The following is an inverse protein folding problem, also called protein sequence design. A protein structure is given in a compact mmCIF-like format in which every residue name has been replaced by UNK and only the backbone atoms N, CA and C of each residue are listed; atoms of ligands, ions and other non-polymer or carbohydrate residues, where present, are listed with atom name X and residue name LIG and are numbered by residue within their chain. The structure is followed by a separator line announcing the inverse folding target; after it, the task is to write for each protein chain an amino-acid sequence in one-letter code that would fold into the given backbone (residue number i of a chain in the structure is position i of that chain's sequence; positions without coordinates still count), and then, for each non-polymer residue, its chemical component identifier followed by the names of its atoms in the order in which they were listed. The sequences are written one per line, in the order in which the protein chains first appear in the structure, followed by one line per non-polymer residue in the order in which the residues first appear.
data_IF_964268223112
#
_entry.id   IF_964268223112
#
_cell.length_a   1.000
_cell.length_b   1.000
_cell.length_c   1.000
_cell.angle_alpha   90.00
_cell.angle_beta   90.00
_cell.angle_gamma   90.00
#
_symmetry.space_group_name_H-M   'P 1'
#
loop_
_entity.id
_entity.type
_entity.pdbx_description
1 polymer ?
#
# COMPACT_ATOMS: atom_id res chain seq x y z
N UNK A 1 0.84 -13.27 0.44
CA UNK A 1 0.66 -12.13 -0.41
C UNK A 1 2.10 -11.75 -1.44
N UNK A 2 1.27 -11.27 -2.33
CA UNK A 2 2.15 -10.25 -3.21
C UNK A 2 2.17 -9.11 -3.33
N UNK A 3 3.06 -7.93 -2.88
CA UNK A 3 3.52 -6.68 -3.38
C UNK A 3 3.94 -6.16 -4.10
N UNK A 4 3.60 -5.19 -4.76
CA UNK A 4 3.83 -4.40 -5.63
C UNK A 4 4.41 -2.99 -4.72
N UNK A 5 5.91 -2.87 -4.22
CA UNK A 5 6.09 -1.55 -3.86
C UNK A 5 6.31 -0.65 -5.15
N UNK A 6 5.54 0.96 -5.09
CA UNK A 6 6.06 1.66 -5.51
C UNK A 6 6.89 2.64 -4.98
N UNK A 7 8.39 3.39 -5.37
CA UNK A 7 9.03 4.66 -5.09
C UNK A 7 8.46 5.90 -6.34
N UNK A 8 7.74 7.07 -5.96
CA UNK A 8 7.44 7.12 -7.52
C UNK A 8 7.99 8.63 -7.74
N UNK A 9 8.55 8.54 -9.18
CA UNK A 9 9.38 9.41 -9.31
C UNK A 9 9.13 9.64 -10.85
N UNK A 10 8.85 10.88 -11.51
CA UNK A 10 8.61 11.15 -13.04
C UNK A 10 10.08 11.15 -13.42
N UNK A 11 11.31 11.24 -13.20
CA UNK A 11 12.51 10.60 -14.35
C UNK A 11 12.85 9.25 -13.92
N UNK A 12 12.38 8.96 -12.55
CA UNK A 12 12.90 7.63 -12.12
C UNK A 12 11.82 7.18 -11.28
N UNK A 13 10.99 6.19 -11.10
CA UNK A 13 9.90 5.06 -10.51
C UNK A 13 10.55 3.95 -10.17
N UNK A 14 10.82 3.99 -9.36
CA UNK A 14 11.09 2.88 -8.71
C UNK A 14 9.80 1.77 -8.35
N UNK A 15 10.24 0.09 -8.71
CA UNK A 15 9.19 -0.18 -8.55
C UNK A 15 9.99 -1.74 -7.97
N UNK A 16 9.50 -2.40 -7.14
CA UNK A 16 9.54 -3.79 -6.77
C UNK A 16 8.49 -5.13 -6.02
N UNK A 17 9.05 -5.83 -6.29
CA UNK A 17 7.76 -7.10 -6.38
C UNK A 17 7.93 -7.93 -5.12
N UNK A 18 7.58 -8.21 -3.91
CA UNK A 18 7.58 -9.00 -2.75
C UNK A 18 6.59 -9.66 -2.32
N UNK A 19 7.30 -11.34 -2.32
CA UNK A 19 5.97 -12.03 -2.18
C UNK A 19 6.27 -12.27 -0.60
N UNK A 20 5.49 -12.66 0.61
CA UNK A 20 5.38 -13.52 1.91
C UNK A 20 3.95 -13.33 2.64
N UNK A 21 4.59 -13.44 4.24
CA UNK A 21 3.09 -13.12 4.94
C UNK A 21 4.10 -12.53 6.47
N UNK A 22 3.54 -12.11 6.69
CA UNK A 22 4.01 -11.65 8.49
C UNK A 22 4.78 -12.63 9.17
N UNK A 23 6.24 -12.53 9.49
CA UNK A 23 7.01 -13.92 10.41
C UNK A 23 7.04 -14.44 9.35
N UNK A 24 6.78 -14.75 8.24
CA UNK A 24 7.68 -15.77 7.43
C UNK A 24 8.87 -15.09 6.50
N UNK A 25 9.62 -16.08 5.57
CA UNK A 25 10.11 -15.51 5.09
C UNK A 25 9.75 -15.10 4.04
N UNK A 26 10.66 -13.91 3.73
CA UNK A 26 9.98 -12.72 2.24
C UNK A 26 11.20 -13.57 0.87
N UNK A 27 10.00 -13.02 -0.34
CA UNK A 27 11.17 -13.88 -1.28
C UNK A 27 10.78 -12.29 -2.40
N UNK A 28 11.65 -11.97 -2.88
CA UNK A 28 11.78 -10.83 -4.13
C UNK A 28 11.54 -11.70 -5.26
N UNK A 29 10.42 -11.29 -6.12
CA UNK A 29 10.23 -11.69 -7.54
C UNK A 29 10.44 -10.52 -8.60
N UNK A 30 10.88 -9.23 -8.40
CA UNK A 30 11.32 -8.88 -9.14
C UNK A 30 11.61 -7.40 -8.50
N UNK A 31 12.76 -6.69 -9.22
CA UNK A 31 12.50 -5.05 -8.88
C UNK A 31 13.54 -4.66 -10.61
N UNK A 32 13.17 -3.39 -10.18
CA UNK A 32 13.54 -2.16 -11.48
C UNK A 32 13.22 -0.40 -11.37
N UNK A 33 13.42 -0.05 -12.10
CA UNK A 33 13.03 1.52 -12.36
C UNK A 33 12.30 1.42 -13.84
N UNK A 34 11.11 2.45 -13.91
CA UNK A 34 10.86 2.97 -14.79
C UNK A 34 11.13 4.13 -15.11
N UNK A 35 11.90 4.63 -16.26
CA UNK A 35 12.35 5.73 -16.61
C UNK A 35 11.72 6.10 -17.68
N UNK A 36 12.03 7.75 -17.35
CA UNK A 36 11.02 8.77 -18.59
C UNK A 36 12.77 9.74 -18.60
N UNK A 37 13.12 9.88 -20.57
CA UNK A 37 13.20 11.03 -20.50
C UNK A 37 13.38 12.48 -20.05
N UNK A 38 13.65 13.25 -19.03
CA UNK A 38 14.00 14.63 -18.49
C UNK A 38 13.20 15.41 -19.25
N UNK A 39 13.64 14.94 -20.75
CA UNK A 39 13.51 16.38 -21.76
C UNK A 39 12.32 16.81 -22.41
N UNK A 40 11.40 15.21 -22.11
CA UNK A 40 10.00 15.14 -22.75
C UNK A 40 9.06 16.27 -22.04
N UNK A 41 8.24 16.67 -22.86
CA UNK A 41 6.95 17.22 -21.68
C UNK A 41 6.11 16.16 -20.71
N UNK A 42 5.54 16.76 -19.97
CA UNK A 42 5.21 16.10 -18.87
C UNK A 42 3.81 14.94 -19.13
N UNK A 43 3.08 15.73 -20.27
CA UNK A 43 2.03 14.13 -20.73
C UNK A 43 2.67 12.98 -21.33
N UNK A 44 3.41 13.32 -21.63
CA UNK A 44 4.47 11.66 -22.22
C UNK A 44 4.96 11.12 -21.71
N UNK A 45 5.77 12.17 -20.70
CA UNK A 45 6.39 11.25 -19.58
C UNK A 45 5.21 10.21 -18.60
N UNK A 46 4.21 11.22 -17.94
CA UNK A 46 3.19 10.36 -17.58
C UNK A 46 2.74 9.23 -18.12
N UNK A 47 2.67 8.87 -19.71
CA UNK A 47 2.30 8.22 -20.17
C UNK A 47 3.18 6.90 -20.20
N UNK A 48 4.39 7.34 -20.08
CA UNK A 48 5.82 6.21 -19.90
C UNK A 48 5.65 5.38 -18.79
N UNK A 49 5.16 6.74 -17.91
CA UNK A 49 5.27 5.95 -16.11
C UNK A 49 4.06 4.80 -15.87
N UNK A 50 3.14 5.32 -16.45
CA UNK A 50 1.68 4.19 -17.01
C UNK A 50 2.05 2.99 -17.21
N UNK A 51 2.31 3.25 -18.67
CA UNK A 51 2.86 2.21 -19.73
C UNK A 51 3.93 1.31 -18.63
N UNK A 52 5.11 1.49 -17.86
CA UNK A 52 5.53 0.52 -17.26
C UNK A 52 5.53 0.58 -15.99
N UNK A 53 4.46 0.91 -15.24
CA UNK A 53 3.43 0.56 -14.16
C UNK A 53 2.72 -0.55 -14.28
N UNK A 54 1.88 -0.52 -15.93
CA UNK A 54 1.16 -1.72 -16.55
C UNK A 54 1.63 -3.21 -17.17
N UNK A 55 2.81 -2.79 -17.12
CA UNK A 55 4.01 -3.65 -17.66
C UNK A 55 4.23 -4.62 -16.13
N UNK A 56 4.37 -4.13 -15.24
CA UNK A 56 4.46 -4.66 -13.60
C UNK A 56 3.65 -5.30 -13.18
N UNK A 57 2.10 -4.32 -13.39
CA UNK A 57 0.77 -5.18 -12.64
C UNK A 57 0.50 -6.52 -13.65
N UNK A 58 0.56 -6.54 -14.78
CA UNK A 58 0.53 -7.36 -15.80
C UNK A 58 1.26 -8.59 -15.22
N UNK A 59 2.46 -8.30 -15.50
CA UNK A 59 3.25 -9.27 -15.21
C UNK A 59 3.48 -10.28 -13.87
N UNK A 60 3.35 -9.30 -12.78
CA UNK A 60 3.24 -9.92 -11.57
C UNK A 60 2.29 -9.96 -10.76
N UNK A 61 1.06 -9.73 -11.38
CA UNK A 61 -0.60 -9.66 -10.74
C UNK A 61 -0.34 -9.39 -9.42
N UNK A 62 -0.10 -8.30 -8.69
CA UNK A 62 0.04 -7.79 -7.27
C UNK A 62 -1.31 -8.12 -6.58
N UNK A 63 -1.43 -8.30 -5.47
CA UNK A 63 -2.66 -8.53 -4.32
C UNK A 63 -2.75 -6.95 -3.98
N UNK A 64 -1.66 -6.45 -3.98
CA UNK A 64 -1.76 -4.71 -3.24
C UNK A 64 -0.41 -4.12 -3.52
N UNK A 65 -0.59 -2.51 -3.97
CA UNK A 65 0.35 -1.79 -4.37
C UNK A 65 0.45 -0.98 -3.46
N UNK A 66 1.54 -0.88 -2.65
CA UNK A 66 2.26 -0.02 -1.61
C UNK A 66 2.96 1.38 -2.40
N UNK A 67 2.68 2.25 -1.75
CA UNK A 67 3.28 3.58 -2.65
C UNK A 67 4.13 4.30 -1.50
N UNK A 68 5.17 5.02 -2.11
CA UNK A 68 5.79 6.04 -1.00
C UNK A 68 4.72 7.00 -1.14
N UNK A 69 4.17 7.89 -0.01
CA UNK A 69 3.67 8.94 0.67
C UNK A 69 4.37 10.08 -0.10
N UNK A 70 4.21 11.13 -0.63
CA UNK A 70 5.09 12.32 -0.62
C UNK A 70 4.64 13.37 -0.49
N UNK A 71 6.12 13.96 0.40
CA UNK A 71 5.72 15.05 1.12
C UNK A 71 6.13 16.57 0.85
N UNK A 72 5.73 17.64 0.67
CA UNK A 72 6.75 18.74 0.36
C UNK A 72 6.88 19.73 1.65
N UNK A 73 8.46 19.52 2.00
CA UNK A 73 8.64 20.51 2.99
C UNK A 73 9.54 21.75 2.39
N UNK A 74 10.55 21.51 1.38
CA UNK A 74 11.51 22.44 0.73
C UNK A 74 11.55 22.42 -0.30
N UNK A 75 11.09 21.69 -1.77
CA UNK A 75 11.50 21.64 -3.15
C UNK A 75 10.09 21.24 -3.59
N UNK A 76 9.31 22.35 -4.08
CA UNK A 76 7.92 22.52 -4.75
C UNK A 76 7.94 21.53 -5.70
N UNK A 77 8.74 22.16 -6.94
CA UNK A 77 8.78 21.74 -8.27
C UNK A 77 9.54 20.49 -8.57
N UNK A 78 10.28 19.46 -7.66
CA UNK A 78 10.81 18.14 -7.63
C UNK A 78 9.24 17.45 -7.31
N UNK A 79 8.82 17.70 -5.90
CA UNK A 79 8.01 17.35 -5.10
C UNK A 79 6.68 17.12 -6.65
N UNK A 80 6.37 17.96 -7.06
CA UNK A 80 5.06 17.93 -7.84
C UNK A 80 5.27 16.96 -9.27
N UNK A 81 6.63 16.50 -9.21
CA UNK A 81 6.68 15.60 -10.61
C UNK A 81 6.71 14.25 -9.85
N UNK A 82 6.77 13.96 -8.46
CA UNK A 82 7.05 12.86 -7.81
C UNK A 82 5.54 12.03 -7.48
N UNK A 83 4.37 13.69 -6.73
CA UNK A 83 3.38 13.69 -7.06
C UNK A 83 1.99 13.51 -7.82
N UNK A 84 2.91 14.06 -9.25
CA UNK A 84 2.37 12.80 -10.04
C UNK A 84 2.41 11.67 -10.76
N UNK A 85 3.98 11.44 -10.74
CA UNK A 85 3.74 9.91 -10.98
C UNK A 85 3.39 9.34 -9.98
N UNK A 86 3.25 9.30 -8.42
CA UNK A 86 2.53 8.77 -7.11
C UNK A 86 0.61 8.32 -8.07
N UNK A 87 0.20 9.69 -8.52
CA UNK A 87 -1.36 9.83 -8.59
C UNK A 87 -1.35 8.42 -9.88
N UNK A 88 -0.40 8.62 -11.09
CA UNK A 88 -0.50 7.46 -12.13
C UNK A 88 -0.46 6.08 -11.40
N UNK A 89 0.93 6.01 -10.74
CA UNK A 89 0.49 4.35 -10.03
C UNK A 89 -0.92 4.08 -9.14
N UNK A 90 -1.11 4.81 -8.68
CA UNK A 90 -2.59 4.90 -7.58
C UNK A 90 -3.75 4.55 -8.78
N UNK A 91 -3.47 5.41 -9.78
CA UNK A 91 -4.96 5.30 -10.59
C UNK A 91 -4.84 3.71 -11.40
N UNK A 92 -3.48 3.58 -11.92
CA UNK A 92 -3.34 2.11 -12.53
C UNK A 92 -3.85 1.36 -12.20
N UNK A 93 -3.13 1.23 -10.18
CA UNK A 93 -3.73 -0.02 -9.43
C UNK A 93 -5.38 0.15 -9.27
N UNK A 94 -5.86 0.47 -8.73
CA UNK A 94 -7.57 1.20 -8.61
C UNK A 94 -8.15 0.74 -9.84
N UNK A 95 -7.88 1.36 -10.95
CA UNK A 95 -8.60 0.63 -12.57
C UNK A 95 -8.69 -0.87 -12.49
N UNK A 96 -7.88 -1.41 -11.71
CA UNK A 96 -7.46 -3.01 -12.09
C UNK A 96 -8.54 -3.52 -10.44
N UNK A 97 -8.87 -2.72 -9.72
CA UNK A 97 -9.25 -3.22 -8.69
C UNK A 97 -8.41 -3.77 -7.62
N UNK A 98 -6.95 -3.35 -7.53
CA UNK A 98 -6.02 -3.61 -6.95
C UNK A 98 -6.04 -2.67 -5.89
N UNK A 99 -6.20 -3.26 -4.32
CA UNK A 99 -5.99 -1.65 -3.26
C UNK A 99 -4.22 -1.35 -3.13
N UNK A 100 -4.78 -0.33 -2.63
CA UNK A 100 -3.47 0.65 -2.59
C UNK A 100 -2.86 1.23 -1.12
N UNK A 101 -2.07 1.20 -0.94
CA UNK A 101 -2.06 1.79 0.91
C UNK A 101 -0.69 2.70 0.56
N UNK A 102 -0.36 3.92 1.44
CA UNK A 102 0.51 4.90 0.72
C UNK A 102 1.01 4.58 2.31
N UNK A 103 2.68 4.68 2.59
CA UNK A 103 3.03 4.17 3.53
C UNK A 103 4.46 6.05 3.64
N UNK A 104 4.70 6.21 4.79
CA UNK A 104 5.63 7.42 4.98
C UNK A 104 6.91 6.93 4.50
N UNK A 105 8.32 7.40 4.78
CA UNK A 105 9.78 7.27 4.76
C UNK A 105 9.56 6.39 6.28
N UNK A 106 9.68 7.17 6.76
CA UNK A 106 9.51 6.99 8.16
C UNK A 106 9.10 5.50 8.68
N UNK A 107 7.60 5.47 8.37
CA UNK A 107 6.96 4.17 8.57
C UNK A 107 7.88 2.86 7.59
N UNK A 108 8.81 3.06 6.51
CA UNK A 108 9.60 2.01 5.99
C UNK A 108 10.52 1.60 6.45
N UNK A 109 11.38 2.87 7.12
CA UNK A 109 12.69 2.78 7.45
C UNK A 109 11.96 2.19 8.79
N UNK A 110 11.03 2.41 9.97
CA UNK A 110 10.95 1.65 10.91
C UNK A 110 10.85 0.43 11.01
N UNK A 111 9.51 -0.21 9.69
CA UNK A 111 9.58 -1.67 9.75
C UNK A 111 10.63 -2.39 9.49
N UNK A 112 12.04 -1.76 8.36
CA UNK A 112 12.45 -2.69 8.03
C UNK A 112 13.76 -2.41 8.73
N UNK A 113 14.04 -1.51 9.49
CA UNK A 113 15.28 -1.16 10.45
C UNK A 113 15.30 -1.34 11.63
N UNK A 114 13.93 -1.27 12.37
CA UNK A 114 13.55 -0.70 13.46
C UNK A 114 13.77 0.51 14.20
N UNK A 115 14.33 1.16 12.69
CA UNK A 115 13.95 2.82 13.55
C UNK A 115 13.75 3.51 12.10
N UNK A 116 12.42 4.31 12.37
CA UNK A 116 12.26 5.50 11.27
C UNK A 116 13.53 6.65 10.91
N UNK A 117 14.59 6.74 11.92
CA UNK A 117 15.53 7.76 11.13
C UNK A 117 16.65 6.93 10.77
N UNK A 118 16.36 5.73 10.33
CA UNK A 118 17.67 5.04 9.59
C UNK A 118 18.11 5.61 8.37
N UNK A 119 19.32 5.35 7.72
CA UNK A 119 20.02 5.96 6.50
C UNK A 119 19.48 5.08 5.66
N UNK A 120 20.00 5.42 3.94
CA UNK A 120 19.84 4.82 3.25
C UNK A 120 20.64 3.09 3.31
N UNK A 121 21.56 3.84 3.45
CA UNK A 121 22.42 2.26 3.61
C UNK A 121 21.96 0.91 4.35
N UNK A 122 21.48 1.77 5.60
CA UNK A 122 20.86 1.00 6.70
C UNK A 122 19.95 0.02 6.28
N UNK A 123 18.79 1.09 4.98
CA UNK A 123 17.90 0.47 4.69
C UNK A 123 18.05 -1.20 3.51
N UNK A 124 19.15 -0.37 2.96
CA UNK A 124 19.60 -1.11 1.84
C UNK A 124 19.96 -2.60 2.63
N UNK A 125 21.04 -2.32 3.58
CA UNK A 125 21.56 -3.84 3.87
C UNK A 125 20.21 -4.70 4.75
N UNK A 126 19.46 -4.10 5.26
CA UNK A 126 18.18 -4.69 5.91
C UNK A 126 17.94 -5.49 4.62
N UNK A 127 17.16 -4.73 4.03
CA UNK A 127 16.45 -5.13 2.59
C UNK A 127 17.37 -6.32 1.87
N UNK A 128 18.41 -6.45 1.89
CA UNK A 128 19.43 -7.09 1.34
C UNK A 128 19.37 -8.48 1.79
N UNK A 129 19.78 -8.20 3.36
CA UNK A 129 19.78 -9.46 4.28
C UNK A 129 18.10 -10.04 4.34
N UNK A 130 16.52 -9.49 4.63
CA UNK A 130 15.76 -9.71 4.95
C UNK A 130 14.93 -10.44 3.60
N UNK A 131 15.80 -10.41 1.90
CA UNK A 131 15.10 -11.00 1.22
C UNK A 131 16.32 -12.30 0.37
N UNK A 132 17.54 -12.38 1.70
CA UNK A 132 18.60 -13.19 1.48
C UNK A 132 18.83 -13.27 -0.05
N UNK A 133 19.18 -11.82 -0.21
CA UNK A 133 20.33 -11.48 -1.30
C UNK A 133 21.41 -11.72 -1.49
N UNK A 134 22.69 -12.06 -2.52
CA UNK A 134 23.73 -12.72 -2.31
C UNK A 134 24.63 -10.62 -2.00
N UNK A 135 23.79 -9.88 -2.57
CA UNK A 135 24.49 -8.31 -3.03
C UNK A 135 22.99 -7.57 -2.81
N UNK A 136 23.37 -6.17 -2.28
CA UNK A 136 22.18 -5.47 -2.45
C UNK A 136 21.86 -5.24 -4.09
N UNK A 137 20.15 -4.99 -4.45
CA UNK A 137 19.56 -4.89 -4.85
C UNK A 137 19.67 -3.81 -6.02
N UNK A 138 20.13 -4.35 -6.93
CA UNK A 138 20.39 -2.89 -8.80
C UNK A 138 19.03 -2.63 -9.09
N UNK A 139 18.73 -1.33 -9.82
CA UNK A 139 19.38 -0.10 -9.50
C UNK A 139 19.51 0.54 -8.20
N UNK A 140 20.17 1.80 -8.27
CA UNK A 140 19.96 2.12 -7.00
C UNK A 140 19.00 2.29 -6.09
N UNK A 141 17.77 2.75 -6.87
CA UNK A 141 16.11 3.32 -6.19
C UNK A 141 15.48 1.59 -5.71
N UNK A 142 16.11 0.80 -6.19
CA UNK A 142 15.57 -0.78 -5.96
C UNK A 142 15.26 -1.34 -4.66
N UNK A 143 16.30 -0.97 -3.33
CA UNK A 143 15.75 -0.96 -2.52
C UNK A 143 15.04 -0.50 -1.56
N UNK A 144 14.56 0.88 -2.29
CA UNK A 144 13.52 1.49 -1.67
C UNK A 144 11.97 0.91 -2.23
N UNK A 145 11.73 0.77 -3.53
CA UNK A 145 10.62 -0.14 -3.68
C UNK A 145 10.43 -1.19 -2.91
N UNK A 146 11.48 -2.31 -2.96
CA UNK A 146 11.53 -3.71 -2.00
C UNK A 146 11.22 -2.98 -0.48
N UNK A 147 11.83 -2.27 0.16
CA UNK A 147 11.67 -1.89 1.50
C UNK A 147 9.87 -1.65 1.36
N UNK A 148 9.34 -0.60 0.47
CA UNK A 148 7.73 -0.33 0.72
C UNK A 148 7.08 -1.74 0.39
N UNK A 149 7.27 -2.62 -0.44
CA UNK A 149 6.73 -3.80 0.00
C UNK A 149 7.10 -4.44 0.80
N UNK A 150 8.32 -4.60 1.62
CA UNK A 150 8.16 -5.55 2.79
C UNK A 150 7.38 -4.84 3.88
N UNK A 151 7.49 -3.35 3.98
CA UNK A 151 6.87 -2.82 4.93
C UNK A 151 5.38 -3.06 5.44
N UNK A 152 5.18 -2.98 4.02
CA UNK A 152 3.09 -3.25 3.38
C UNK A 152 3.05 -4.71 4.21
N UNK A 153 3.61 -5.34 4.06
CA UNK A 153 3.06 -6.59 4.22
C UNK A 153 3.55 -7.38 5.47
N UNK A 154 4.45 -6.46 6.53
CA UNK A 154 4.42 -7.20 8.11
C UNK A 154 3.74 -5.99 8.51
N UNK A 155 3.09 -4.58 8.14
CA UNK A 155 2.20 -3.95 9.15
C UNK A 155 0.73 -4.53 8.64
N UNK A 156 0.22 -5.25 7.79
CA UNK A 156 -0.60 -6.14 6.94
C UNK A 156 -0.63 -6.93 8.18
N UNK A 157 0.10 -7.70 8.48
CA UNK A 157 0.29 -8.32 9.74
C UNK A 157 -0.19 -8.14 10.88
N UNK A 158 0.67 -7.06 11.54
CA UNK A 158 -0.30 -6.42 12.89
C UNK A 158 -1.70 -6.34 12.59
N UNK A 159 -2.22 -5.35 11.71
CA UNK A 159 -3.42 -4.93 11.76
C UNK A 159 -4.63 -6.12 11.55
N UNK A 160 -3.47 -7.02 10.51
CA UNK A 160 -5.27 -7.99 10.47
C UNK A 160 -5.36 -9.36 11.97
N UNK A 161 -3.93 -9.45 12.49
CA UNK A 161 -3.89 -10.00 13.88
C UNK A 161 -4.77 -9.15 14.91
N UNK A 162 -4.99 -7.91 14.64
CA UNK A 162 -6.02 -7.31 15.66
C UNK A 162 -7.21 -6.85 15.10
N UNK A 163 -7.77 -7.10 14.20
CA UNK A 163 -9.06 -7.15 13.63
C UNK A 163 -9.24 -8.53 13.64
N UNK A 164 -8.61 -9.98 13.46
CA UNK A 164 -8.98 -11.03 13.86
C UNK A 164 -9.10 -11.06 15.28
N UNK A 165 -8.45 -10.84 16.44
CA UNK A 165 -8.54 -10.72 17.72
C UNK A 165 -10.14 -9.91 17.62
N UNK A 166 -10.18 -8.74 17.61
CA UNK A 166 -11.44 -8.19 17.94
C UNK A 166 -12.34 -9.28 17.49
N UNK A 167 -12.68 -9.49 16.12
CA UNK A 167 -13.58 -10.35 15.61
C UNK A 167 -13.70 -11.90 16.44
N UNK A 168 -12.71 -12.18 16.76
CA UNK A 168 -13.31 -13.67 17.78
C UNK A 168 -13.27 -13.29 19.20
N UNK A 169 -13.26 -11.73 19.96
CA UNK A 169 -13.89 -11.49 20.87
C UNK A 169 -15.36 -11.41 20.90
N UNK A 170 -15.46 -10.27 19.91
CA UNK A 170 -17.02 -10.28 19.64
C UNK A 170 -17.86 -11.56 18.93
N UNK A 171 -17.52 -12.59 18.67
CA UNK A 171 -18.39 -13.95 18.58
C UNK A 171 -17.84 -14.91 19.61
N UNK A 172 -17.06 -14.59 20.49
CA UNK A 172 -17.11 -15.31 22.06
C UNK A 172 -18.12 -14.46 22.78
N UNK A 173 -18.77 -13.87 22.86
CA UNK A 173 -19.72 -12.81 23.84
C UNK A 173 -21.40 -13.43 23.14
N UNK A 174 -21.26 -13.88 22.06
CA UNK A 174 -22.65 -14.42 21.76
C UNK A 174 -22.70 -15.99 22.64
N UNK A 175 -21.91 -16.70 22.92
CA UNK A 175 -22.20 -17.96 23.65
C UNK A 175 -22.03 -17.80 24.94
N UNK A 176 -22.01 -17.30 25.80
CA UNK A 176 -22.21 -16.77 27.29
C UNK A 176 -23.60 -16.85 27.17
N UNK A 177 -24.54 -16.37 26.90
CA UNK A 177 -25.82 -15.65 27.17
C UNK A 177 -27.43 -16.94 27.30
N UNK A 178 -27.08 -18.18 28.15
CA UNK A 178 -27.94 -19.00 27.93
C UNK A 178 -27.98 -19.64 29.36
N UNK A 179 -28.71 -19.18 30.13
CA UNK A 179 -29.37 -19.78 31.88
C UNK A 179 -29.67 -19.18 32.52
N UNK A 180 -30.56 -18.78 32.90
CA UNK A 180 -30.85 -18.77 34.51
C UNK A 180 -31.72 -17.43 35.34
N UNK A 181 -32.92 -18.18 35.01
CA UNK A 181 -34.04 -16.83 36.31
C UNK A 181 -34.15 -17.00 37.50
N UNK A 182 -34.08 -16.22 38.31
CA UNK A 182 -34.70 -16.28 39.62
C UNK A 182 -34.61 -14.53 40.10
N UNK A 183 -35.82 -14.54 40.79
CA UNK A 183 -36.11 -12.53 41.15
C UNK A 183 -35.22 -12.39 42.51
N UNK A 184 -34.97 -10.93 42.67
CA UNK A 184 -35.03 -10.44 44.03
C UNK A 184 -34.95 -9.25 43.61
N UNK A 185 -36.05 -8.36 43.98
CA UNK A 185 -36.00 -6.89 44.09
C UNK A 185 -34.91 -6.61 45.09
N UNK A 186 -34.49 -5.46 44.99
CA UNK A 186 -33.53 -4.66 46.23
C UNK A 186 -33.14 -3.32 45.16
N UNK A 187 -33.81 -2.46 45.87
CA UNK A 187 -33.40 -0.78 45.31
C UNK A 187 -32.14 -0.83 45.55
N UNK A 188 -30.92 -0.52 44.76
CA UNK A 188 -30.27 0.61 44.76
C UNK A 188 -29.64 1.75 43.59
N UNK A 189 -29.91 2.63 44.33
CA UNK A 189 -29.64 4.08 43.31
C UNK A 189 -28.60 4.10 42.72
N UNK A 190 -28.13 4.25 41.77
CA UNK A 190 -27.58 5.40 40.56
C UNK A 190 -27.70 6.04 39.21
N UNK A 191 -27.69 6.93 39.07
CA UNK A 191 -27.16 7.88 38.01
C UNK A 191 -28.15 7.24 36.56
N UNK A 192 -28.95 7.84 35.82
CA UNK A 192 -29.12 8.11 34.32
C UNK A 192 -28.59 8.79 33.65
N UNK A 193 -28.05 8.63 33.06
CA UNK A 193 -28.08 9.05 31.42
C UNK A 193 -28.38 10.11 30.88
N UNK A 194 -27.69 10.82 30.02
CA UNK A 194 -26.76 10.29 28.52
C UNK A 194 -26.32 12.08 28.03
N UNK A 195 -25.67 11.68 27.83
CA UNK A 195 -25.12 12.95 26.24
C UNK A 195 -24.10 12.20 25.26
N UNK A 196 -24.48 11.13 24.43
CA UNK A 196 -23.23 10.89 23.54
C UNK A 196 -23.04 12.04 22.64
N UNK A 197 -21.38 12.03 22.65
CA UNK A 197 -20.91 12.47 21.30
C UNK A 197 -20.17 11.26 20.15
N UNK A 198 -20.99 10.52 19.15
CA UNK A 198 -20.33 11.10 18.07
C UNK A 198 -19.06 11.12 17.70
N UNK A 199 -18.07 10.31 17.20
CA UNK A 199 -17.43 11.00 16.40
C UNK A 199 -17.98 10.34 14.62
N UNK A 200 -17.90 11.50 13.65
CA UNK A 200 -18.52 10.98 12.61
C UNK A 200 -18.29 9.65 11.88
N UNK A 201 -19.22 8.84 11.22
CA UNK A 201 -19.04 7.48 10.21
C UNK A 201 -17.49 8.05 9.49
N UNK A 202 -17.25 6.92 9.28
CA UNK A 202 -16.42 6.10 7.88
C UNK A 202 -17.53 5.88 7.34
N UNK A 203 -18.06 6.84 6.21
CA UNK A 203 -18.35 6.57 5.26
C UNK A 203 -18.62 4.93 4.57
N UNK A 204 -19.21 4.27 4.42
CA UNK A 204 -19.76 2.69 4.06
C UNK A 204 -18.92 3.42 2.20
N UNK A 205 -17.95 2.04 2.09
CA UNK A 205 -17.57 1.46 0.50
C UNK A 205 -19.54 1.38 -0.12
N UNK A 206 -19.32 2.38 -1.14
CA UNK A 206 -20.99 2.30 -2.12
C UNK A 206 -20.40 0.99 -2.93
N UNK A 207 -21.12 0.39 -3.84
CA UNK A 207 -21.04 -0.53 -4.50
C UNK A 207 -20.63 -0.16 -6.14
N UNK A 208 -19.61 -1.06 -6.39
CA UNK A 208 -19.29 -0.70 -7.84
C UNK A 208 -19.98 0.32 -8.63
N UNK A 209 -19.59 1.29 -9.12
CA UNK A 209 -19.74 1.66 -10.59
C UNK A 209 -19.06 1.23 -11.31
N UNK A 210 -19.46 0.22 -12.71
CA UNK A 210 -18.84 -0.31 -13.84
C UNK A 210 -18.30 1.12 -14.69
N UNK A 211 -17.12 0.95 -14.69
CA UNK A 211 -16.61 2.17 -15.26
C UNK A 211 -17.13 1.58 -16.92
N UNK A 212 -17.78 2.71 -16.95
CA UNK A 212 -18.29 2.60 -19.16
C UNK A 212 -17.12 2.70 -19.94
N UNK A 213 -17.26 1.88 -20.75
CA UNK A 213 -16.37 2.28 -21.89
C UNK A 213 -16.54 3.20 -22.50
N UNK A 214 -15.10 4.20 -22.71
CA UNK A 214 -15.05 5.17 -23.16
C UNK A 214 -15.72 5.21 -24.95
N UNK A 215 -16.31 5.39 -25.38
CA UNK A 215 -17.03 5.11 -27.11
C UNK A 215 -15.91 5.78 -27.88
N UNK A 216 -14.71 5.15 -28.83
CA UNK A 216 -14.31 6.12 -29.96
C UNK A 216 -12.18 6.27 -29.86
N UNK A 217 -12.02 5.20 -29.79
CA UNK A 217 -10.94 4.12 -29.72
C UNK A 217 -10.97 3.11 -30.95
N UNK A 218 -10.95 3.80 -32.18
CA UNK A 218 -10.81 2.20 -33.54
C UNK A 218 -9.18 2.58 -33.89
N UNK A 219 -9.00 0.99 -33.25
CA UNK A 219 -7.43 0.61 -33.89
C UNK A 219 -7.49 0.92 -35.55
N UNK A 220 -7.08 1.80 -35.91
CA UNK A 220 -6.55 1.34 -37.19
C UNK A 220 -5.19 0.81 -37.32
N UNK A 221 -5.54 -0.82 -37.56
CA UNK A 221 -4.68 -1.65 -37.81
C UNK A 221 -4.39 -1.44 -39.81
N UNK A 222 -3.44 -0.87 -40.26
CA UNK A 222 -2.84 -0.77 -41.21
C UNK A 222 -1.47 -0.98 -41.17
N UNK A 223 -0.64 -1.81 -41.37
CA UNK A 223 0.63 -2.50 -41.68
C UNK A 223 0.86 -2.72 -43.36
N UNK A 224 1.98 -2.72 -43.74
CA UNK A 224 2.11 -2.31 -45.06
C UNK A 224 2.06 -4.22 -45.51
#
# INVERSE_FOLDING_TARGET
MRVLGVDPGLTRCGVGVVEGLPGRQLTMLGVGVVRTPPGDDLGPRLLAVERGLEEWLDRYSPELVAVERVFAQHNVRTVMGTAQASAVAVLCATRRGIPVTLHTPSEVKAAVTGSGRADKAQVTTMVTRLLRLDAPPKPADAADALALAICHIWRGGTTNRLTAAIRAHESGKWHSGGGGRSQGRGELREAEDVAEQDPPEQQAVAPRAAYGRVPGWSRSSSRP
#
